data_IF_001592340271
#
_entry.id   IF_001592340271
#
_cell.length_a   1.000
_cell.length_b   1.000
_cell.length_c   1.000
_cell.angle_alpha   90.00
_cell.angle_beta   90.00
_cell.angle_gamma   90.00
#
_symmetry.space_group_name_H-M   'P 1'
#
loop_
_entity.id
_entity.type
_entity.pdbx_description
1 polymer ?
#
# COMPACT_ATOMS: atom_id res chain seq x y z
N UNK A 1 37.43 -24.36 -17.78
CA UNK A 1 36.05 -24.47 -17.81
C UNK A 1 36.31 -25.76 -16.32
N UNK A 2 37.02 -26.12 -16.47
CA UNK A 2 37.85 -26.87 -15.12
C UNK A 2 38.75 -26.76 -13.68
N UNK A 3 37.94 -26.31 -12.98
CA UNK A 3 38.70 -25.67 -11.19
C UNK A 3 38.12 -25.01 -10.47
N UNK A 4 36.66 -24.96 -10.28
CA UNK A 4 35.70 -24.08 -9.31
C UNK A 4 35.12 -24.92 -8.35
N UNK A 5 35.44 -26.34 -8.24
CA UNK A 5 35.31 -27.06 -7.35
C UNK A 5 35.88 -27.25 -6.06
N UNK A 6 36.11 -26.94 -5.58
CA UNK A 6 36.92 -26.37 -4.14
C UNK A 6 36.58 -25.47 -3.29
N UNK A 7 35.79 -25.37 -2.63
CA UNK A 7 35.25 -24.07 -2.32
C UNK A 7 35.78 -23.12 -1.28
N UNK A 8 36.73 -22.63 -1.94
CA UNK A 8 37.59 -21.22 -0.89
C UNK A 8 38.10 -20.37 -2.05
N UNK A 9 37.06 -19.87 -2.94
CA UNK A 9 37.30 -18.18 -3.42
C UNK A 9 35.86 -17.50 -3.31
N UNK A 10 35.60 -16.59 -2.62
CA UNK A 10 34.68 -16.11 -2.56
C UNK A 10 34.51 -15.12 -3.83
N UNK A 11 33.39 -15.62 -4.58
CA UNK A 11 32.86 -14.80 -6.03
C UNK A 11 33.27 -13.69 -6.00
N UNK A 12 34.44 -12.99 -6.42
CA UNK A 12 34.39 -11.45 -6.21
C UNK A 12 33.40 -10.82 -7.58
N UNK A 13 32.36 -10.47 -7.06
CA UNK A 13 31.00 -9.93 -7.64
C UNK A 13 31.91 -9.22 -8.76
N UNK A 14 31.16 -9.75 -10.15
CA UNK A 14 31.36 -8.68 -11.65
C UNK A 14 31.21 -7.32 -11.36
N UNK A 15 31.87 -6.68 -11.71
CA UNK A 15 31.74 -4.93 -12.39
C UNK A 15 30.14 -5.15 -12.88
N UNK A 16 29.50 -4.07 -12.17
CA UNK A 16 27.43 -4.24 -12.05
C UNK A 16 27.75 -2.83 -13.58
N UNK A 17 28.35 -2.13 -13.64
CA UNK A 17 28.23 -0.80 -14.88
C UNK A 17 30.19 -0.67 -15.48
N UNK A 18 29.50 -0.96 -17.20
CA UNK A 18 31.25 -0.15 -17.87
C UNK A 18 31.90 0.54 -17.41
N UNK A 19 31.28 1.34 -16.91
CA UNK A 19 32.52 2.66 -15.84
C UNK A 19 33.49 1.85 -14.99
N UNK A 20 32.42 0.90 -14.14
CA UNK A 20 33.59 0.36 -13.09
C UNK A 20 34.27 -0.34 -13.73
N UNK A 21 33.98 -0.96 -14.53
CA UNK A 21 35.25 -2.15 -15.04
C UNK A 21 36.31 -1.34 -15.55
N UNK A 22 36.74 -0.34 -16.23
CA UNK A 22 38.01 0.24 -16.38
C UNK A 22 38.76 0.17 -15.02
N UNK A 23 37.43 0.96 -13.73
CA UNK A 23 38.31 1.28 -12.40
C UNK A 23 38.87 0.23 -12.15
N UNK A 24 37.91 -0.87 -12.58
CA UNK A 24 38.57 -2.19 -11.88
C UNK A 24 40.23 -2.55 -12.71
N UNK A 25 39.56 -2.81 -13.93
CA UNK A 25 41.02 -3.00 -14.67
C UNK A 25 42.40 -2.24 -14.37
N UNK A 26 42.55 -0.92 -13.87
CA UNK A 26 43.53 -0.21 -13.67
C UNK A 26 43.81 -0.36 -12.30
N UNK A 27 42.79 -0.60 -11.38
CA UNK A 27 43.53 -1.48 -9.91
C UNK A 27 43.79 -2.60 -9.97
N UNK A 28 43.96 -3.26 -10.93
CA UNK A 28 44.36 -4.48 -11.65
C UNK A 28 45.76 -4.51 -11.82
N UNK A 29 45.99 -3.48 -12.39
CA UNK A 29 47.41 -3.27 -13.06
C UNK A 29 48.28 -2.71 -12.27
N UNK A 30 47.53 -1.80 -11.11
CA UNK A 30 48.66 -1.91 -10.08
C UNK A 30 49.18 -2.66 -9.40
N UNK A 31 50.57 -3.19 -9.71
CA UNK A 31 51.45 -3.50 -8.93
C UNK A 31 51.36 -3.35 -7.40
N UNK A 32 51.30 -2.19 -7.21
CA UNK A 32 51.54 -1.89 -5.44
C UNK A 32 50.45 -2.98 -5.01
N UNK A 33 49.32 -2.27 -5.14
CA UNK A 33 48.09 -3.36 -4.70
C UNK A 33 48.39 -5.02 -4.56
N UNK A 34 48.39 -5.48 -5.21
CA UNK A 34 49.25 -6.76 -5.60
C UNK A 34 50.61 -6.88 -4.46
N UNK A 35 51.47 -5.92 -4.69
CA UNK A 35 52.75 -5.84 -3.55
C UNK A 35 51.97 -6.04 -1.69
N UNK A 36 50.95 -5.14 -1.23
CA UNK A 36 50.07 -4.97 -0.24
C UNK A 36 49.47 -6.19 0.18
N UNK A 37 48.88 -6.73 -1.14
CA UNK A 37 48.42 -7.93 -0.91
C UNK A 37 49.02 -9.06 -0.75
N UNK A 38 50.54 -9.34 -0.78
CA UNK A 38 51.00 -10.23 -0.64
C UNK A 38 52.37 -10.29 0.98
N UNK A 39 51.92 -8.65 1.24
CA UNK A 39 52.56 -8.71 2.65
C UNK A 39 51.69 -9.10 3.76
N UNK A 40 52.12 -9.76 4.79
CA UNK A 40 51.64 -10.07 5.90
C UNK A 40 51.81 -9.45 6.86
N UNK A 41 51.00 -8.45 7.05
CA UNK A 41 50.43 -7.55 8.19
C UNK A 41 50.43 -7.97 9.53
N UNK A 42 51.56 -8.29 10.23
CA UNK A 42 51.74 -9.04 11.82
C UNK A 42 50.59 -8.19 12.90
N UNK A 43 50.27 -7.30 12.60
CA UNK A 43 49.80 -6.17 13.77
C UNK A 43 47.91 -6.91 13.23
N UNK A 44 47.76 -6.86 12.09
CA UNK A 44 46.47 -6.95 11.85
C UNK A 44 45.74 -8.76 11.87
N UNK A 45 46.93 -9.88 11.99
CA UNK A 45 46.55 -11.13 12.13
C UNK A 45 46.40 -10.59 14.04
N UNK A 46 47.56 -10.42 14.40
CA UNK A 46 47.84 -9.94 16.05
C UNK A 46 45.69 -9.53 16.24
N UNK A 47 45.48 -8.51 15.50
CA UNK A 47 44.16 -7.49 15.95
C UNK A 47 42.56 -8.64 15.50
N UNK A 48 43.22 -9.29 14.44
CA UNK A 48 41.70 -10.08 14.17
C UNK A 48 42.24 -11.89 15.31
N UNK A 49 43.42 -12.09 15.78
CA UNK A 49 43.13 -13.26 16.47
C UNK A 49 42.76 -12.84 17.65
N UNK A 50 42.31 -11.54 18.36
CA UNK A 50 41.72 -10.51 19.45
C UNK A 50 40.14 -10.85 19.15
N UNK A 51 39.96 -11.21 17.98
CA UNK A 51 38.56 -11.13 17.77
C UNK A 51 37.96 -12.15 18.26
N UNK A 52 37.03 -12.91 19.19
CA UNK A 52 36.59 -13.76 19.89
C UNK A 52 35.17 -14.17 19.28
N UNK A 53 35.00 -14.72 17.98
CA UNK A 53 33.78 -15.09 17.74
C UNK A 53 33.34 -16.19 18.05
N UNK A 54 32.15 -15.96 18.74
CA UNK A 54 31.06 -17.56 19.53
C UNK A 54 30.00 -16.97 18.71
N UNK A 55 29.75 -18.50 17.99
CA UNK A 55 28.82 -18.36 17.25
C UNK A 55 27.78 -19.05 18.33
N UNK A 56 27.23 -18.27 18.89
CA UNK A 56 25.72 -18.73 19.93
C UNK A 56 25.07 -18.96 18.87
N UNK A 57 24.63 -20.52 18.47
CA UNK A 57 23.78 -21.14 18.10
C UNK A 57 22.05 -20.25 18.74
N UNK A 58 21.34 -20.33 17.94
CA UNK A 58 20.24 -18.75 18.48
C UNK A 58 19.68 -19.64 19.54
N UNK A 59 19.35 -20.02 20.86
CA UNK A 59 18.75 -20.46 21.47
C UNK A 59 17.52 -21.87 20.66
N UNK A 60 16.60 -22.65 20.80
CA UNK A 60 15.35 -23.22 19.86
C UNK A 60 14.80 -22.59 20.00
N UNK A 61 13.97 -21.58 18.90
CA UNK A 61 12.94 -20.86 19.02
C UNK A 61 11.69 -21.98 19.12
N UNK A 62 11.23 -21.52 20.71
CA UNK A 62 10.12 -22.11 21.23
C UNK A 62 8.97 -22.14 20.26
N UNK A 63 8.96 -23.16 19.41
CA UNK A 63 7.95 -24.10 18.72
C UNK A 63 6.41 -24.49 19.32
N UNK A 64 5.82 -24.03 19.60
CA UNK A 64 4.52 -24.57 20.85
C UNK A 64 4.55 -25.91 20.05
N UNK A 65 4.84 -27.03 20.64
CA UNK A 65 4.37 -28.43 20.50
C UNK A 65 2.67 -28.79 19.79
N UNK A 66 2.04 -28.01 20.46
CA UNK A 66 0.67 -28.32 19.60
C UNK A 66 0.60 -27.49 18.14
N UNK A 67 0.07 -28.65 17.39
CA UNK A 67 -0.22 -27.89 16.23
C UNK A 67 -0.99 -27.17 15.90
N UNK A 68 -0.39 -26.12 15.03
CA UNK A 68 -1.74 -24.79 14.66
C UNK A 68 -2.69 -25.53 13.73
N UNK A 69 -3.99 -24.65 14.25
CA UNK A 69 -5.35 -25.30 13.26
C UNK A 69 -4.90 -25.28 11.93
N UNK A 70 -5.41 -26.30 11.01
CA UNK A 70 -5.13 -26.62 9.63
C UNK A 70 -6.36 -26.36 9.16
N UNK A 71 -6.48 -26.59 7.67
CA UNK A 71 -8.04 -26.45 6.99
C UNK A 71 -8.83 -27.31 7.25
N UNK A 72 -8.10 -28.40 7.20
CA UNK A 72 -8.98 -29.78 7.68
C UNK A 72 -9.55 -29.58 8.93
N UNK A 73 -8.63 -29.56 10.05
CA UNK A 73 -8.92 -29.38 11.58
C UNK A 73 -10.69 -27.71 11.20
N UNK A 74 -10.69 -26.77 10.32
CA UNK A 74 -11.30 -25.80 10.79
C UNK A 74 -12.43 -26.66 9.61
N UNK A 75 -12.50 -27.32 8.80
CA UNK A 75 -13.70 -27.90 8.32
C UNK A 75 -14.39 -28.86 9.46
N UNK A 76 -14.12 -29.95 10.02
CA UNK A 76 -14.70 -30.38 10.78
C UNK A 76 -15.17 -29.42 11.76
N UNK A 77 -15.43 -28.86 12.02
CA UNK A 77 -15.87 -27.96 13.52
C UNK A 77 -16.39 -26.78 13.12
N UNK A 78 -17.09 -26.75 11.51
CA UNK A 78 -17.53 -25.46 10.45
C UNK A 78 -18.80 -25.40 11.32
N UNK A 79 -19.70 -26.56 11.76
CA UNK A 79 -21.03 -26.69 12.07
C UNK A 79 -21.05 -26.23 13.64
N UNK A 80 -19.84 -26.45 14.28
CA UNK A 80 -19.91 -26.05 16.09
C UNK A 80 -19.97 -24.49 16.15
N UNK A 81 -21.33 -24.23 16.73
CA UNK A 81 -21.40 -22.41 17.12
C UNK A 81 -20.49 -22.08 18.14
N UNK A 82 -19.55 -22.63 19.07
CA UNK A 82 -18.99 -22.12 19.94
C UNK A 82 -17.28 -22.45 19.11
N UNK A 83 -17.15 -22.97 18.27
CA UNK A 83 -15.42 -23.15 17.40
C UNK A 83 -15.35 -21.91 16.26
N UNK A 84 -14.24 -21.37 16.31
CA UNK A 84 -14.41 -19.68 15.22
C UNK A 84 -12.67 -20.00 15.43
N UNK A 85 -12.13 -19.28 14.53
CA UNK A 85 -11.06 -19.31 13.92
C UNK A 85 -9.96 -20.46 14.64
N UNK A 86 -10.36 -21.09 15.04
CA UNK A 86 -9.41 -22.73 15.51
C UNK A 86 -9.61 -22.56 16.78
N UNK A 87 -10.08 -21.73 17.52
CA UNK A 87 -10.29 -21.98 19.22
C UNK A 87 -11.51 -22.26 19.70
N UNK A 88 -11.87 -22.92 20.89
CA UNK A 88 -12.79 -22.91 21.90
C UNK A 88 -13.45 -21.80 22.31
N UNK A 89 -13.93 -20.99 22.37
CA UNK A 89 -14.09 -19.60 23.35
C UNK A 89 -14.90 -20.57 24.32
N UNK A 90 -14.14 -19.86 25.99
CA UNK A 90 -14.97 -20.27 26.99
C UNK A 90 -16.11 -20.35 27.58
N UNK A 91 -17.03 -20.31 28.23
CA UNK A 91 -18.40 -19.91 28.26
C UNK A 91 -18.25 -18.66 28.84
N UNK A 92 -19.18 -17.76 28.85
CA UNK A 92 -19.12 -16.38 29.56
C UNK A 92 -19.19 -16.76 30.85
N UNK A 93 -19.75 -17.45 31.70
CA UNK A 93 -19.94 -17.72 33.33
C UNK A 93 -18.08 -17.91 33.43
N UNK A 94 -17.06 -18.28 32.83
CA UNK A 94 -16.25 -18.90 33.26
C UNK A 94 -15.28 -17.54 32.94
N UNK A 95 -15.39 -16.60 32.68
CA UNK A 95 -14.46 -15.73 31.90
C UNK A 95 -14.26 -14.71 32.84
N UNK A 96 -13.52 -13.89 33.27
CA UNK A 96 -12.70 -12.83 34.26
C UNK A 96 -12.86 -11.90 33.48
N UNK A 97 -12.99 -11.19 34.94
CA UNK A 97 -13.36 -9.66 34.27
C UNK A 97 -12.54 -8.87 34.22
N UNK A 98 -12.77 -8.03 32.94
CA UNK A 98 -11.83 -7.20 32.32
C UNK A 98 -11.22 -8.17 30.98
N UNK A 99 -11.67 -9.09 30.25
CA UNK A 99 -11.64 -10.15 29.32
C UNK A 99 -12.81 -9.55 28.52
N UNK A 100 -12.00 -10.40 26.90
CA UNK A 100 -13.43 -10.44 26.06
C UNK A 100 -13.18 -11.59 25.33
N UNK A 101 -13.88 -12.32 25.14
CA UNK A 101 -14.09 -13.29 23.99
C UNK A 101 -13.47 -12.74 22.35
N UNK A 102 -12.57 -13.82 21.84
CA UNK A 102 -11.98 -13.01 20.55
C UNK A 102 -13.23 -12.71 19.37
N UNK A 103 -14.21 -13.81 19.50
CA UNK A 103 -15.46 -13.38 18.43
C UNK A 103 -16.32 -11.67 19.31
N UNK A 104 -16.24 -11.57 20.41
CA UNK A 104 -17.17 -10.36 20.92
C UNK A 104 -15.56 -9.32 20.16
N UNK A 105 -14.81 -9.32 20.88
CA UNK A 105 -13.33 -8.34 19.84
C UNK A 105 -13.60 -8.21 19.04
N UNK A 106 -13.64 -9.16 17.45
CA UNK A 106 -13.77 -8.82 16.47
C UNK A 106 -14.65 -8.14 16.25
N UNK A 107 -16.13 -8.36 16.96
CA UNK A 107 -17.42 -7.48 16.44
C UNK A 107 -17.57 -6.09 16.66
N UNK A 108 -16.37 -5.96 18.03
CA UNK A 108 -16.42 -4.60 18.73
C UNK A 108 -15.43 -3.72 17.32
N UNK A 109 -14.68 -4.19 17.14
CA UNK A 109 -13.49 -3.87 16.06
C UNK A 109 -14.39 -3.28 14.69
N UNK A 110 -14.94 -4.16 14.08
CA UNK A 110 -15.71 -4.14 13.04
C UNK A 110 -17.08 -3.03 13.64
N UNK A 111 -17.60 -3.17 14.63
CA UNK A 111 -18.24 -2.12 14.99
C UNK A 111 -17.52 -0.71 14.99
N UNK A 112 -16.41 -0.01 15.45
CA UNK A 112 -15.73 1.04 15.91
C UNK A 112 -14.80 1.56 14.60
N UNK A 113 -14.98 0.47 13.32
CA UNK A 113 -14.38 1.06 11.77
C UNK A 113 -15.81 1.54 11.59
N UNK A 114 -16.89 0.53 11.55
CA UNK A 114 -18.46 1.46 10.70
C UNK A 114 -18.44 2.81 11.17
N UNK A 115 -18.31 2.62 12.50
CA UNK A 115 -18.72 4.14 13.16
C UNK A 115 -17.63 5.27 12.77
N UNK A 116 -16.46 4.89 12.74
CA UNK A 116 -15.19 5.78 12.51
C UNK A 116 -15.26 5.28 10.58
N UNK A 117 -16.00 4.93 10.03
CA UNK A 117 -15.91 5.20 8.39
C UNK A 117 -16.47 6.57 8.07
N UNK A 118 -15.53 7.11 7.40
CA UNK A 118 -15.91 8.61 6.48
C UNK A 118 -16.77 8.25 5.80
N UNK A 119 -17.68 8.31 5.18
CA UNK A 119 -18.83 8.63 4.19
C UNK A 119 -19.80 9.75 4.12
N UNK A 120 -19.82 10.19 3.01
CA UNK A 120 -20.69 11.37 2.58
C UNK A 120 -22.60 11.41 2.52
N UNK A 121 -22.71 9.59 2.48
CA UNK A 121 -23.56 9.52 1.87
C UNK A 121 -25.03 9.02 2.83
N UNK A 122 -26.49 9.49 2.73
CA UNK A 122 -27.10 9.10 3.80
C UNK A 122 -27.27 7.84 4.73
N UNK A 123 -26.35 7.17 3.60
CA UNK A 123 -26.76 5.54 3.86
C UNK A 123 -25.39 5.36 5.22
N UNK A 124 -24.47 6.21 4.73
CA UNK A 124 -23.21 5.85 5.79
C UNK A 124 -23.52 6.89 6.97
N UNK A 125 -24.33 7.45 6.91
CA UNK A 125 -24.67 8.35 8.20
C UNK A 125 -25.55 7.35 9.26
N UNK A 126 -26.84 6.30 8.69
CA UNK A 126 -27.28 5.64 9.36
C UNK A 126 -26.72 4.75 9.36
N UNK A 127 -25.55 3.88 9.17
CA UNK A 127 -25.01 2.91 9.65
C UNK A 127 -23.89 3.23 10.54
N UNK A 128 -23.34 4.17 10.75
CA UNK A 128 -22.37 4.99 11.43
C UNK A 128 -23.38 5.42 12.69
N UNK A 129 -24.44 5.63 13.19
CA UNK A 129 -25.29 6.04 14.04
C UNK A 129 -25.84 3.98 14.50
N UNK A 130 -26.39 3.50 13.86
CA UNK A 130 -26.23 2.09 14.10
C UNK A 130 -25.18 1.53 14.50
N UNK A 131 -23.85 1.46 14.20
CA UNK A 131 -22.90 0.86 14.91
C UNK A 131 -22.22 1.37 16.43
N UNK A 132 -23.00 2.95 16.52
CA UNK A 132 -22.35 3.90 17.67
C UNK A 132 -23.45 2.96 18.67
N UNK A 133 -24.70 2.53 18.51
CA UNK A 133 -26.08 1.95 19.29
C UNK A 133 -25.40 0.85 19.70
N UNK A 134 -25.07 -0.14 18.83
CA UNK A 134 -24.84 -1.39 18.69
C UNK A 134 -23.20 -1.47 19.54
N UNK A 135 -22.25 -0.13 19.49
CA UNK A 135 -21.35 -0.64 20.28
C UNK A 135 -21.45 -0.06 21.91
N UNK A 136 -22.71 1.04 22.51
CA UNK A 136 -22.74 1.33 23.42
C UNK A 136 -23.85 0.02 24.40
N UNK A 137 -24.54 -0.52 23.40
CA UNK A 137 -25.27 -1.58 23.69
C UNK A 137 -24.96 -3.27 24.16
N UNK A 138 -23.56 -3.26 23.19
CA UNK A 138 -22.66 -4.56 23.72
C UNK A 138 -22.11 -5.15 25.21
N UNK A 139 -22.67 -6.19 25.32
CA UNK A 139 -22.52 -6.68 26.86
C UNK A 139 -20.83 -6.91 27.39
N UNK A 140 -20.15 -6.78 26.28
CA UNK A 140 -18.69 -6.69 26.49
C UNK A 140 -18.31 -5.19 26.75
N UNK A 141 -18.36 -4.29 25.30
CA UNK A 141 -17.73 -3.03 25.87
C UNK A 141 -18.24 -2.14 27.62
N UNK A 142 -19.58 -2.99 28.22
CA UNK A 142 -20.40 -2.84 29.44
C UNK A 142 -19.18 -3.88 30.94
N UNK A 143 -18.33 -4.87 30.05
CA UNK A 143 -17.73 -5.31 31.30
C UNK A 143 -16.42 -5.23 31.35
N UNK A 144 -15.65 -4.92 30.25
CA UNK A 144 -14.46 -4.51 30.07
C UNK A 144 -14.14 -2.66 30.28
N UNK A 145 -15.20 -1.82 30.21
CA UNK A 145 -15.14 -0.42 29.79
C UNK A 145 -14.62 0.40 28.30
N UNK A 146 -15.36 1.39 28.42
CA UNK A 146 -14.72 1.83 26.94
C UNK A 146 -13.54 1.98 26.92
N UNK A 147 -12.82 2.70 27.99
CA UNK A 147 -11.44 2.96 27.69
C UNK A 147 -10.38 1.99 27.01
N UNK A 148 -10.44 1.05 27.69
CA UNK A 148 -9.57 -0.36 27.65
C UNK A 148 -10.12 -0.50 26.29
N UNK A 149 -11.18 -0.95 25.58
CA UNK A 149 -11.79 -0.84 23.88
C UNK A 149 -10.75 -0.09 23.33
N UNK A 150 -11.08 1.32 23.41
CA UNK A 150 -10.87 1.97 22.87
C UNK A 150 -9.23 1.91 22.73
N UNK A 151 -8.14 1.80 23.42
CA UNK A 151 -6.94 1.40 23.51
C UNK A 151 -6.70 -0.01 22.47
N UNK A 152 -7.61 -0.53 22.62
CA UNK A 152 -7.27 -2.11 21.95
C UNK A 152 -7.46 -1.56 20.42
N UNK A 153 -8.40 -0.50 20.07
CA UNK A 153 -9.02 -0.48 18.84
C UNK A 153 -7.90 0.71 18.23
N UNK A 154 -6.90 1.14 19.06
CA UNK A 154 -5.78 2.55 18.70
C UNK A 154 -4.81 1.68 17.97
N UNK A 155 -4.63 0.58 18.61
CA UNK A 155 -3.37 -0.92 18.93
C UNK A 155 -3.78 -1.35 17.32
N UNK A 156 -4.96 -1.79 16.84
CA UNK A 156 -5.14 -2.48 16.08
C UNK A 156 -5.48 -1.97 14.66
N UNK A 157 -5.57 -0.44 14.77
CA UNK A 157 -5.97 0.61 13.76
C UNK A 157 -5.05 -0.11 12.41
N UNK A 158 -3.70 0.00 12.73
CA UNK A 158 -2.52 0.33 11.84
C UNK A 158 -3.48 -0.97 10.51
N UNK A 159 -3.78 -2.30 11.14
CA UNK A 159 -3.99 -3.31 10.54
C UNK A 159 -5.37 -3.29 9.42
N UNK A 160 -5.63 -2.23 9.70
CA UNK A 160 -7.49 -1.86 8.81
C UNK A 160 -6.98 -1.63 7.80
N UNK A 161 -7.85 -2.65 6.67
CA UNK A 161 -7.21 -2.68 5.12
C UNK A 161 -8.57 -2.39 4.87
N UNK A 162 -8.94 -1.12 4.49
CA UNK A 162 -10.58 -0.51 4.14
C UNK A 162 -10.09 -0.79 2.27
N UNK A 163 -10.64 -1.73 1.84
CA UNK A 163 -10.45 -2.60 0.27
C UNK A 163 -12.12 -1.21 -0.09
N UNK A 164 -12.04 -0.09 -0.69
CA UNK A 164 -12.91 0.45 -1.26
C UNK A 164 -13.04 0.14 -2.73
N UNK A 165 -14.18 -1.00 -2.67
CA UNK A 165 -14.53 -0.76 -4.17
C UNK A 165 -15.50 0.31 -4.86
N UNK A 166 -14.82 1.03 -5.72
CA UNK A 166 -15.71 1.98 -6.34
C UNK A 166 -16.41 1.25 -7.11
N UNK A 167 -18.12 1.33 -6.69
CA UNK A 167 -19.58 0.50 -7.22
C UNK A 167 -19.83 1.91 -8.05
N UNK A 168 -20.19 1.46 -9.18
CA UNK A 168 -20.61 3.17 -9.94
C UNK A 168 -22.49 2.36 -9.88
N UNK A 169 -23.20 3.42 -9.49
CA UNK A 169 -24.62 3.35 -9.20
C UNK A 169 -25.13 2.79 -10.89
N UNK A 170 -25.68 1.75 -10.57
CA UNK A 170 -26.55 1.28 -11.76
C UNK A 170 -27.49 2.07 -13.31
N UNK A 171 -27.96 3.49 -12.47
CA UNK A 171 -28.68 4.92 -13.24
C UNK A 171 -27.40 5.55 -13.60
N UNK A 172 -26.45 5.53 -13.39
CA UNK A 172 -25.33 6.33 -14.01
C UNK A 172 -24.67 5.95 -14.87
N UNK A 173 -24.40 4.05 -14.88
CA UNK A 173 -24.28 3.22 -16.20
C UNK A 173 -25.45 3.30 -17.45
N UNK A 174 -26.83 2.86 -16.76
CA UNK A 174 -27.42 3.31 -17.67
C UNK A 174 -27.37 4.68 -18.77
N UNK A 175 -27.36 5.80 -18.05
CA UNK A 175 -27.11 7.27 -18.22
C UNK A 175 -26.37 6.98 -19.46
N UNK A 176 -24.46 6.41 -19.22
CA UNK A 176 -23.21 6.49 -19.77
C UNK A 176 -23.87 5.77 -21.10
N UNK A 177 -24.73 4.66 -21.29
CA UNK A 177 -25.11 3.36 -22.43
C UNK A 177 -26.10 4.29 -22.63
N UNK A 178 -27.09 5.12 -22.74
CA UNK A 178 -28.38 5.83 -23.33
C UNK A 178 -27.02 7.52 -24.16
N UNK A 179 -26.33 7.94 -23.25
CA UNK A 179 -25.68 8.78 -23.74
C UNK A 179 -24.64 8.38 -24.92
N UNK A 180 -23.64 7.26 -24.68
CA UNK A 180 -23.08 6.22 -25.90
C UNK A 180 -23.63 6.22 -27.20
N UNK A 181 -24.90 5.34 -27.00
CA UNK A 181 -25.78 5.21 -28.20
C UNK A 181 -26.48 6.33 -28.55
N UNK A 182 -26.81 7.32 -28.15
CA UNK A 182 -27.01 8.98 -29.31
C UNK A 182 -28.81 8.81 -28.52
N UNK A 183 -28.86 7.75 -27.47
CA UNK A 183 -30.11 8.52 -27.25
C UNK A 183 -30.48 9.38 -25.85
N UNK A 184 -29.37 9.86 -25.41
CA UNK A 184 -29.65 10.85 -24.44
C UNK A 184 -29.54 12.33 -25.25
N UNK A 185 -29.94 13.27 -24.35
CA UNK A 185 -30.04 14.56 -24.61
C UNK A 185 -28.50 15.01 -24.17
N UNK A 186 -27.68 15.26 -25.04
CA UNK A 186 -25.96 15.64 -25.52
C UNK A 186 -25.90 16.98 -24.46
N UNK A 187 -27.14 17.63 -24.07
CA UNK A 187 -26.40 19.06 -23.87
C UNK A 187 -27.15 18.57 -22.10
N UNK A 188 -28.09 17.48 -21.41
CA UNK A 188 -28.23 17.26 -20.20
C UNK A 188 -27.09 16.70 -19.49
N UNK A 189 -26.09 15.67 -20.20
CA UNK A 189 -25.21 14.44 -20.14
C UNK A 189 -23.82 15.69 -19.17
N UNK A 190 -23.54 16.47 -20.69
CA UNK A 190 -22.30 17.24 -20.01
C UNK A 190 -22.66 18.75 -18.86
N UNK A 191 -24.35 18.99 -18.50
CA UNK A 191 -24.48 19.87 -17.74
C UNK A 191 -24.61 19.23 -16.72
N UNK A 192 -24.86 17.94 -16.24
CA UNK A 192 -25.13 17.11 -15.25
C UNK A 192 -23.50 16.63 -14.60
N UNK A 193 -23.26 15.90 -15.48
CA UNK A 193 -21.54 15.67 -15.12
C UNK A 193 -20.01 16.47 -15.07
N UNK A 194 -21.04 18.05 -15.29
CA UNK A 194 -19.71 18.95 -15.17
C UNK A 194 -19.02 18.83 -14.22
N UNK A 195 -19.55 18.39 -13.07
CA UNK A 195 -19.18 18.29 -11.45
C UNK A 195 -18.18 17.21 -11.11
N UNK A 196 -18.20 16.26 -12.39
CA UNK A 196 -17.53 14.95 -11.64
C UNK A 196 -16.48 15.20 -12.91
N UNK A 197 -16.81 16.03 -13.94
CA UNK A 197 -15.82 15.80 -15.17
C UNK A 197 -15.02 17.27 -14.59
N UNK A 198 -15.23 18.25 -13.74
CA UNK A 198 -14.29 19.31 -13.32
C UNK A 198 -13.19 18.42 -12.14
N UNK A 199 -14.11 17.45 -11.47
CA UNK A 199 -13.51 16.69 -10.36
C UNK A 199 -12.41 15.68 -11.01
N UNK A 200 -12.41 15.36 -12.06
CA UNK A 200 -11.32 14.50 -13.06
C UNK A 200 -10.12 15.36 -13.37
N UNK A 201 -10.50 16.77 -13.69
CA UNK A 201 -9.47 17.73 -14.17
C UNK A 201 -8.92 18.48 -13.09
N UNK A 202 -9.47 18.12 -11.65
CA UNK A 202 -9.01 18.94 -10.48
C UNK A 202 -8.14 17.86 -10.09
N UNK A 203 -8.46 16.45 -10.17
CA UNK A 203 -8.16 15.65 -9.88
C UNK A 203 -6.65 15.28 -10.01
N UNK A 204 -6.34 15.69 -11.32
CA UNK A 204 -5.23 16.00 -12.29
C UNK A 204 -4.13 17.50 -11.78
N UNK A 205 -5.14 18.69 -11.01
CA UNK A 205 -4.23 19.85 -10.70
C UNK A 205 -3.61 19.54 -9.76
N UNK A 206 -4.12 18.39 -8.78
CA UNK A 206 -3.76 18.04 -7.49
C UNK A 206 -2.48 17.18 -7.46
N UNK A 207 -2.56 16.70 -8.86
CA UNK A 207 -0.92 15.87 -9.24
C UNK A 207 0.46 16.91 -9.64
N UNK A 208 -0.49 18.27 -9.95
CA UNK A 208 -0.12 19.37 -10.67
C UNK A 208 0.83 20.09 -9.77
N UNK A 209 0.39 19.91 -8.62
CA UNK A 209 0.83 20.69 -7.62
C UNK A 209 1.76 20.26 -6.77
N UNK A 210 1.62 18.70 -6.79
CA UNK A 210 2.88 18.20 -6.29
C UNK A 210 4.45 17.71 -7.39
N UNK A 211 3.82 18.57 -8.42
CA UNK A 211 5.30 18.64 -9.49
C UNK A 211 4.64 19.91 -10.38
N UNK A 212 5.75 20.76 -9.55
CA UNK A 212 6.06 22.31 -10.54
C UNK A 212 5.65 23.41 -9.36
N UNK A 213 6.36 23.79 -8.36
CA UNK A 213 6.55 24.90 -8.17
C UNK A 213 7.78 25.56 -9.22
N UNK A 214 7.46 25.82 -10.71
CA UNK A 214 7.83 26.10 -11.80
C UNK A 214 7.28 27.82 -11.64
N UNK A 215 8.84 28.36 -11.67
CA UNK A 215 8.72 30.16 -11.25
C UNK A 215 7.94 30.88 -11.54
N UNK A 216 7.19 31.76 -11.88
CA UNK A 216 6.62 32.57 -12.14
C UNK A 216 7.37 33.46 -13.67
N UNK A 217 8.02 33.14 -13.98
CA UNK A 217 8.76 33.56 -15.56
C UNK A 217 8.51 32.03 -16.00
N UNK A 218 8.65 30.95 -15.52
CA UNK A 218 8.66 29.58 -16.88
C UNK A 218 7.31 28.95 -17.34
N UNK A 219 6.23 29.85 -16.25
CA UNK A 219 4.59 30.06 -16.49
C UNK A 219 4.53 30.66 -17.47
N UNK A 220 5.22 32.08 -18.07
CA UNK A 220 4.96 33.13 -18.96
C UNK A 220 5.30 32.20 -20.11
N UNK A 221 6.43 32.23 -20.25
CA UNK A 221 7.28 31.01 -21.10
C UNK A 221 6.67 30.20 -21.98
N UNK A 222 5.53 29.36 -20.85
CA UNK A 222 4.88 28.23 -21.13
C UNK A 222 3.55 28.67 -22.03
N UNK A 223 3.10 29.65 -21.41
CA UNK A 223 1.57 30.35 -21.86
C UNK A 223 2.30 30.66 -23.18
N UNK A 224 3.28 31.32 -23.46
CA UNK A 224 3.75 32.14 -24.92
C UNK A 224 3.84 31.44 -26.04
N UNK A 225 4.36 30.00 -25.01
CA UNK A 225 4.50 28.37 -25.91
C UNK A 225 3.45 28.18 -26.66
N UNK A 226 2.33 28.49 -25.52
CA UNK A 226 1.25 27.60 -26.04
C UNK A 226 0.16 28.49 -26.57
N UNK A 227 0.31 29.84 -26.87
CA UNK A 227 -0.51 31.03 -27.63
C UNK A 227 0.15 31.10 -28.89
N UNK A 228 1.86 30.56 -29.20
CA UNK A 228 2.40 30.11 -30.35
C UNK A 228 1.49 29.53 -30.95
N UNK A 229 1.55 27.95 -30.55
CA UNK A 229 1.22 27.18 -31.05
C UNK A 229 -0.09 26.74 -31.66
N UNK A 230 -1.08 27.50 -30.67
CA UNK A 230 -2.54 27.61 -30.92
C UNK A 230 -2.97 28.81 -32.31
N UNK A 231 -1.93 29.70 -32.34
CA UNK A 231 -2.09 30.38 -33.48
C UNK A 231 -1.88 29.84 -35.00
N UNK A 232 -0.64 28.76 -34.87
CA UNK A 232 -0.10 28.35 -35.86
C UNK A 232 -1.14 26.82 -36.51
N UNK A 233 -1.99 26.57 -35.69
CA UNK A 233 -2.52 25.68 -35.84
C UNK A 233 -4.11 25.88 -36.24
N UNK A 234 -4.31 27.16 -35.17
CA UNK A 234 -5.39 28.08 -36.14
C UNK A 234 -4.91 28.36 -38.03
N UNK A 235 -4.10 29.01 -38.14
CA UNK A 235 -3.72 28.73 -39.45
C UNK A 235 -3.46 27.90 -40.44
N UNK A 236 -3.61 27.07 -40.12
CA UNK A 236 -2.70 25.43 -40.12
C UNK A 236 -4.82 24.78 -40.72
N UNK A 237 -5.60 25.20 -40.12
CA UNK A 237 -7.20 24.40 -40.33
C UNK A 237 -7.38 25.72 -40.69
N UNK A 238 -7.71 27.37 -40.82
CA UNK A 238 -7.76 27.69 -41.77
C UNK A 238 -7.64 27.36 -43.29
N UNK A 239 -5.92 27.28 -43.58
CA UNK A 239 -5.88 26.89 -44.64
C UNK A 239 -6.32 25.84 -45.59
N UNK A 240 -6.57 24.56 -44.39
CA UNK A 240 -7.14 23.54 -44.47
C UNK A 240 -8.84 23.85 -45.01
N UNK A 241 -9.74 24.42 -44.42
CA UNK A 241 -10.95 25.04 -44.66
C UNK A 241 -10.80 25.47 -46.24
N UNK A 242 -9.68 26.47 -46.26
CA UNK A 242 -9.86 27.25 -47.43
C UNK A 242 -9.89 26.33 -48.61
N UNK A 243 -9.03 25.20 -48.40
CA UNK A 243 -8.97 23.89 -49.29
C UNK A 243 -10.16 22.99 -49.43
N UNK A 244 -11.02 23.04 -48.84
CA UNK A 244 -12.26 22.33 -48.98
C UNK A 244 -13.52 23.50 -48.97
N UNK A 245 -12.96 24.49 -49.44
CA UNK A 245 -14.30 25.30 -49.85
C UNK A 245 -13.50 26.08 -51.66
N UNK A 246 -12.63 25.18 -52.00
CA UNK A 246 -12.36 25.41 -53.60
C UNK A 246 -12.83 23.96 -53.97
#
# INVERSE_FOLDING_TARGET
>A
LQKVEKGSVKATSAPKHESEKKHFEDRQKDGRVREELRKKHTHLVDNMNKIRITSTTPPERWTSAKELPSRESEFMHRNDPVWEYGFYEPPLEKMPSGKIMLREAIEILRKMQEARTEGESATAAQMRQRAERELRDNVATVRVGKEKIDAVYEYFRPFERGETQKVVSRHELARLQDALQGRGDEFSFVANNHGEIKKLFHEKDKNKERNIELSVKETKELQEAIRILRSEESERLKKRLEQINE
#
